data_IF_657725694940
#
_entry.id   IF_657725694940
#
_cell.length_a   1.000
_cell.length_b   1.000
_cell.length_c   1.000
_cell.angle_alpha   90.00
_cell.angle_beta   90.00
_cell.angle_gamma   90.00
#
_symmetry.space_group_name_H-M   'P 1'
#
loop_
_entity.id
_entity.type
_entity.pdbx_description
1 polymer ?
#
# COMPACT_ATOMS: atom_id res chain seq x y z
N UNK A 1 15.33 13.81 -9.93
CA UNK A 1 15.12 12.99 -10.32
C UNK A 1 13.78 12.53 -9.61
N UNK A 2 13.05 11.88 -10.02
CA UNK A 2 11.50 11.96 -9.89
C UNK A 2 11.68 10.61 -9.23
N UNK A 3 11.12 10.68 -7.76
CA UNK A 3 10.29 9.82 -6.65
C UNK A 3 9.56 9.24 -7.74
N UNK A 4 9.73 8.27 -8.16
CA UNK A 4 8.10 7.19 -8.71
C UNK A 4 7.64 6.50 -7.79
N UNK A 5 8.31 6.19 -6.69
CA UNK A 5 7.34 5.53 -5.81
C UNK A 5 6.35 6.14 -5.04
N UNK A 6 6.73 7.34 -5.00
CA UNK A 6 5.42 7.87 -4.66
C UNK A 6 4.27 8.66 -4.94
N UNK A 7 4.47 8.37 -6.93
CA UNK A 7 3.78 8.33 -7.58
C UNK A 7 2.83 7.10 -8.07
N UNK A 8 3.21 6.04 -7.71
CA UNK A 8 2.66 4.96 -7.66
C UNK A 8 1.61 4.95 -6.29
N UNK A 9 1.90 4.96 -5.46
CA UNK A 9 1.45 4.61 -4.25
C UNK A 9 0.49 5.93 -3.57
N UNK A 10 -0.72 6.32 -4.14
CA UNK A 10 -1.40 7.04 -3.50
C UNK A 10 -2.38 7.14 -3.03
N UNK A 11 -2.81 8.11 -2.41
CA UNK A 11 -4.18 7.51 -1.50
C UNK A 11 -5.83 7.19 -2.06
N UNK A 12 -5.78 6.61 -1.62
CA UNK A 12 -7.00 5.62 -2.57
C UNK A 12 -6.65 4.27 -3.08
N UNK A 13 -5.46 3.95 -3.24
CA UNK A 13 -5.03 2.74 -4.05
C UNK A 13 -5.00 1.90 -3.12
N UNK A 14 -5.49 0.24 -3.61
CA UNK A 14 -5.30 -0.41 -2.55
C UNK A 14 -4.19 -1.41 -2.88
N UNK A 15 -3.44 -2.32 -1.95
CA UNK A 15 -2.45 -3.15 -2.02
C UNK A 15 -2.30 -3.88 -1.29
N UNK A 16 -1.64 -4.86 -1.41
CA UNK A 16 -1.14 -6.26 -0.24
C UNK A 16 0.28 -5.83 -0.06
N UNK A 17 0.79 -6.68 0.82
CA UNK A 17 1.88 -6.67 1.58
C UNK A 17 2.05 -8.07 0.67
N UNK A 18 3.19 -8.48 0.03
CA UNK A 18 3.19 -9.49 -0.66
C UNK A 18 3.52 -10.71 0.69
N UNK A 19 4.47 -10.18 1.42
CA UNK A 19 5.03 -11.93 2.61
C UNK A 19 3.89 -11.87 3.52
N UNK A 20 2.96 -11.01 3.44
CA UNK A 20 1.80 -10.90 5.00
C UNK A 20 0.64 -11.05 4.48
N UNK A 21 0.17 -11.55 2.90
CA UNK A 21 -0.98 -11.18 2.68
C UNK A 21 -2.11 -11.90 3.38
N UNK A 22 -1.83 -13.21 3.99
CA UNK A 22 -3.19 -13.54 4.33
C UNK A 22 -3.44 -12.65 5.80
N UNK A 23 -1.71 -12.66 6.36
CA UNK A 23 -2.23 -12.12 7.64
C UNK A 23 -2.94 -10.71 7.80
N UNK A 24 -2.72 -10.11 6.64
CA UNK A 24 -2.61 -8.22 6.85
C UNK A 24 -3.90 -8.07 6.45
N UNK A 25 -4.23 -8.60 5.49
CA UNK A 25 -5.36 -8.82 3.78
C UNK A 25 -5.07 -7.12 3.04
N UNK A 26 -6.19 -6.95 2.59
CA UNK A 26 -5.93 -5.96 1.40
C UNK A 26 -5.77 -4.47 2.44
N UNK A 27 -5.01 -3.74 1.94
CA UNK A 27 -4.79 -2.13 2.53
C UNK A 27 -5.08 -1.54 1.40
N UNK A 28 -5.50 -0.32 2.17
CA UNK A 28 -6.08 1.04 1.20
C UNK A 28 -5.10 2.54 1.76
N UNK A 29 -4.32 2.85 0.57
CA UNK A 29 -3.20 3.90 1.05
C UNK A 29 -4.21 4.77 1.52
N UNK A 30 -3.54 6.02 2.56
CA UNK A 30 -4.52 7.12 3.37
C UNK A 30 -2.78 8.21 3.09
N UNK A 31 -1.80 7.85 3.36
CA UNK A 31 -1.08 8.82 2.84
C UNK A 31 0.36 8.03 1.98
N UNK A 32 1.42 8.91 1.62
CA UNK A 32 2.39 8.87 1.06
C UNK A 32 3.44 9.86 1.05
N UNK A 33 4.40 9.53 1.94
CA UNK A 33 5.24 10.94 2.36
C UNK A 33 6.62 10.18 2.09
N UNK A 34 7.68 10.51 1.56
CA UNK A 34 8.93 10.18 1.03
C UNK A 34 8.49 8.88 0.71
N UNK A 35 9.34 7.74 1.59
CA UNK A 35 9.58 6.48 1.18
C UNK A 35 8.26 5.56 2.27
N UNK A 36 7.80 6.67 3.37
CA UNK A 36 6.72 6.11 4.24
C UNK A 36 5.18 6.24 3.52
N UNK A 37 4.53 5.33 4.10
CA UNK A 37 3.11 4.86 3.68
C UNK A 37 2.36 4.88 4.23
N UNK A 38 1.15 5.19 4.50
CA UNK A 38 0.01 5.20 5.82
C UNK A 38 -0.39 3.88 5.19
N UNK A 39 -1.03 2.92 5.32
CA UNK A 39 -1.82 2.23 5.00
C UNK A 39 -3.66 1.42 5.71
N UNK A 40 -4.05 1.57 6.00
CA UNK A 40 -5.47 0.69 6.40
C UNK A 40 -5.12 -0.56 5.79
N UNK A 41 -5.00 -1.71 6.27
CA UNK A 41 -5.34 -2.99 6.26
C UNK A 41 -6.41 -3.82 6.86
N UNK A 42 -6.75 -4.32 6.20
CA UNK A 42 -8.28 -5.14 6.86
C UNK A 42 -7.83 -5.80 8.09
N UNK A 43 -6.97 -6.83 8.43
CA UNK A 43 -6.73 -7.26 9.34
C UNK A 43 -5.72 -6.66 10.58
N UNK A 44 -5.73 -5.71 10.45
CA UNK A 44 -4.15 -4.89 11.23
C UNK A 44 -4.27 -3.62 11.49
N UNK A 45 -5.35 -3.45 10.63
CA UNK A 45 -5.63 -1.58 10.29
C UNK A 45 -4.41 -0.68 9.95
N UNK A 46 -4.42 0.42 10.43
CA UNK A 46 -3.17 1.51 9.77
C UNK A 46 -2.00 0.87 10.37
N UNK A 47 -1.46 1.00 9.47
CA UNK A 47 0.22 0.49 9.66
C UNK A 47 1.08 1.90 8.45
N UNK A 48 2.43 2.63 9.53
CA UNK A 48 3.34 3.05 8.08
C UNK A 48 4.27 2.04 8.20
N UNK A 49 4.61 2.39 6.75
CA UNK A 49 5.53 1.45 5.95
C UNK A 49 6.66 2.03 5.52
N UNK A 50 8.07 1.69 5.26
CA UNK A 50 9.03 2.10 4.63
C UNK A 50 8.78 1.20 3.32
N UNK A 51 8.68 2.04 2.63
CA UNK A 51 8.31 1.03 0.97
C UNK A 51 9.22 0.65 0.49
N UNK A 52 10.79 0.92 0.98
CA UNK A 52 12.16 0.14 0.80
C UNK A 52 11.98 -0.89 1.31
N UNK A 53 11.68 -1.47 2.20
CA UNK A 53 11.91 -2.43 3.07
C UNK A 53 10.53 -3.18 3.24
N UNK A 54 9.34 -2.91 2.47
CA UNK A 54 8.19 -3.91 2.74
C UNK A 54 7.91 -3.97 1.19
N UNK A 55 7.44 -5.43 0.88
CA UNK A 55 7.16 -5.88 -0.95
C UNK A 55 5.81 -5.53 -0.94
N UNK A 56 5.12 -4.78 -1.72
CA UNK A 56 3.49 -4.01 -1.79
C UNK A 56 3.66 -4.14 -3.19
N UNK A 57 1.95 -4.57 -3.57
CA UNK A 57 1.60 -4.91 -4.94
C UNK A 57 0.61 -4.30 -4.93
N UNK A 58 0.55 -3.35 -5.71
CA UNK A 58 -0.87 -2.79 -6.47
C UNK A 58 -1.79 -3.84 -7.11
N UNK A 59 -3.06 -3.45 -6.33
CA UNK A 59 -4.22 -4.71 -6.68
C UNK A 59 -5.19 -3.37 -7.03
N UNK A 60 -5.60 -4.38 -8.09
CA UNK A 60 -7.04 -3.47 -9.19
C UNK A 60 -8.14 -4.01 -8.33
N UNK A 61 -9.21 -3.72 -7.56
CA UNK A 61 -10.20 -4.49 -6.89
C UNK A 61 -11.51 -4.02 -7.12
N UNK A 62 -11.45 -3.01 -8.40
CA UNK A 62 -12.38 -2.32 -8.90
C UNK A 62 -12.83 -2.91 -10.34
N UNK A 63 -13.15 -4.10 -10.47
CA UNK A 63 -12.80 -4.65 -11.54
C UNK A 63 -14.01 -4.72 -12.43
N UNK A 64 -14.79 -3.46 -11.83
CA UNK A 64 -15.81 -3.79 -13.13
C UNK A 64 -16.15 -3.28 -14.24
N UNK A 65 -16.41 -3.52 -14.37
CA UNK A 65 -15.88 -3.01 -14.83
C UNK A 65 -16.84 -2.95 -15.59
#
# INVERSE_FOLDING_TARGET
MIDNYSSLYTPGIFVINTDKKIEWGIGQIQSSINNFITINFENVGKKTINISKVNLEIININATS
#
